data_IF_189476072635
#
_entry.id   IF_189476072635
#
_cell.length_a   1.000
_cell.length_b   1.000
_cell.length_c   1.000
_cell.angle_alpha   90.00
_cell.angle_beta   90.00
_cell.angle_gamma   90.00
#
_symmetry.space_group_name_H-M   'P 1'
#
loop_
_entity.id
_entity.type
_entity.pdbx_description
1 polymer ?
#
# COMPACT_ATOMS: atom_id res chain seq x y z
N UNK A 1 15.37 -11.71 4.91
CA UNK A 1 16.48 -10.11 4.32
C UNK A 1 17.31 -11.08 3.38
N UNK A 2 17.60 -10.32 2.63
CA UNK A 2 18.60 -10.86 1.37
C UNK A 2 19.53 -9.31 1.15
N UNK A 3 20.66 -9.37 1.33
CA UNK A 3 21.40 -8.25 1.20
C UNK A 3 22.12 -8.49 0.00
N UNK A 4 21.78 -7.45 -1.25
CA UNK A 4 22.48 -7.52 -2.63
C UNK A 4 22.99 -6.31 -2.98
N UNK A 5 24.80 -6.28 -3.01
CA UNK A 5 25.20 -5.10 -3.24
C UNK A 5 25.25 -4.61 -4.87
N UNK A 6 24.61 -3.44 -5.15
CA UNK A 6 24.18 -3.00 -6.68
C UNK A 6 25.01 -1.91 -6.74
N UNK A 7 25.68 -1.36 -8.14
CA UNK A 7 26.39 -0.42 -8.76
C UNK A 7 25.34 0.28 -9.07
N UNK A 8 25.41 1.36 -9.87
CA UNK A 8 24.75 2.51 -11.17
C UNK A 8 24.30 2.26 -11.91
N UNK A 9 22.89 1.80 -12.98
CA UNK A 9 22.20 1.30 -13.70
C UNK A 9 22.38 -0.29 -13.68
N UNK A 10 22.29 -1.03 -12.55
CA UNK A 10 22.33 -2.26 -12.27
C UNK A 10 20.60 -2.56 -12.10
N UNK A 11 20.03 -3.70 -11.84
CA UNK A 11 18.97 -3.93 -11.69
C UNK A 11 18.54 -5.34 -10.94
N UNK A 12 17.29 -4.83 -9.97
CA UNK A 12 17.47 -6.59 -9.11
C UNK A 12 15.94 -7.18 -9.87
N UNK A 13 15.87 -8.14 -10.32
CA UNK A 13 14.49 -8.60 -10.26
C UNK A 13 14.18 -10.10 -9.57
N UNK A 14 12.84 -9.38 -9.27
CA UNK A 14 12.32 -10.32 -8.04
C UNK A 14 10.98 -11.06 -8.76
N UNK A 15 10.91 -12.06 -8.95
CA UNK A 15 9.62 -12.89 -9.12
C UNK A 15 9.11 -13.04 -11.16
N UNK A 16 10.40 -12.67 -11.54
CA UNK A 16 10.41 -12.44 -13.02
C UNK A 16 9.59 -11.04 -13.45
N UNK A 17 8.69 -10.47 -12.78
CA UNK A 17 8.24 -9.60 -13.19
C UNK A 17 7.99 -8.42 -12.64
N UNK A 18 8.63 -8.08 -11.21
CA UNK A 18 8.80 -7.10 -10.63
C UNK A 18 10.81 -6.77 -10.74
N UNK A 19 11.12 -5.35 -11.54
CA UNK A 19 12.19 -5.24 -11.63
C UNK A 19 12.99 -3.62 -10.91
N UNK A 20 13.89 -3.70 -9.99
CA UNK A 20 14.43 -2.52 -9.72
C UNK A 20 15.49 -1.96 -10.00
N UNK A 21 15.50 -0.84 -10.48
CA UNK A 21 16.99 -0.24 -11.62
C UNK A 21 17.30 0.54 -10.51
N UNK A 22 18.82 0.71 -10.51
CA UNK A 22 19.43 2.00 -9.40
C UNK A 22 19.76 2.65 -10.61
N UNK A 23 18.77 3.77 -10.03
CA UNK A 23 18.96 5.27 -11.42
C UNK A 23 20.15 6.03 -11.21
N UNK A 24 20.83 6.53 -9.83
CA UNK A 24 21.49 7.41 -9.56
C UNK A 24 21.97 6.78 -7.88
N UNK A 25 23.11 6.97 -7.56
CA UNK A 25 23.52 6.95 -6.27
C UNK A 25 24.29 8.56 -5.93
N UNK A 26 23.71 8.52 -4.33
CA UNK A 26 24.34 9.57 -4.22
C UNK A 26 24.91 9.62 -2.91
N UNK A 27 25.48 10.29 -1.61
CA UNK A 27 26.34 9.94 -0.95
C UNK A 27 25.12 9.67 0.43
N UNK A 28 24.36 10.07 0.46
CA UNK A 28 23.00 9.31 1.25
C UNK A 28 21.67 9.60 1.02
N UNK A 29 21.59 8.95 -0.37
CA UNK A 29 19.74 8.93 -0.94
C UNK A 29 20.32 8.22 -2.89
N UNK A 30 19.52 7.18 -2.82
CA UNK A 30 19.68 6.46 -3.74
C UNK A 30 18.05 6.64 -4.52
N UNK A 31 18.18 7.03 -5.89
CA UNK A 31 17.15 6.89 -6.91
C UNK A 31 16.96 5.50 -7.47
N UNK A 32 15.54 4.87 -6.47
CA UNK A 32 15.47 3.54 -7.29
C UNK A 32 14.59 3.62 -8.38
N UNK A 33 14.50 3.15 -9.34
CA UNK A 33 13.74 3.06 -10.74
C UNK A 33 13.01 1.67 -9.86
N UNK A 34 11.12 1.55 -10.11
CA UNK A 34 10.68 0.38 -9.31
C UNK A 34 9.35 -0.13 -11.20
N UNK A 35 9.68 -1.15 -11.51
CA UNK A 35 8.91 -1.36 -12.54
C UNK A 35 8.18 -2.51 -12.00
N UNK A 36 6.91 -2.27 -12.21
CA UNK A 36 6.19 -3.56 -11.26
C UNK A 36 4.74 -3.47 -12.61
N UNK A 37 3.92 -4.74 -12.79
CA UNK A 37 2.60 -4.67 -13.20
C UNK A 37 1.61 -4.57 -12.15
N UNK A 38 0.59 -4.27 -13.35
CA UNK A 38 -0.58 -2.94 -12.72
C UNK A 38 -0.93 -3.60 -11.35
N UNK A 39 -0.98 -5.19 -11.11
CA UNK A 39 -1.38 -5.70 -9.83
C UNK A 39 -0.56 -5.74 -8.64
N UNK A 40 0.78 -4.95 -8.86
CA UNK A 40 1.50 -4.75 -7.39
C UNK A 40 1.35 -3.93 -7.40
N UNK A 41 0.96 -3.57 -5.96
CA UNK A 41 0.87 -2.08 -5.54
C UNK A 41 2.37 -1.78 -4.81
N UNK A 42 2.69 -0.82 -4.77
CA UNK A 42 4.65 -0.47 -4.61
C UNK A 42 4.11 0.96 -3.35
N UNK A 43 4.50 0.34 -2.46
CA UNK A 43 4.52 1.17 -1.36
C UNK A 43 6.07 1.85 -0.88
N UNK A 44 5.57 3.15 -0.03
CA UNK A 44 7.10 3.87 0.62
C UNK A 44 7.14 3.20 2.31
N UNK A 45 7.64 2.40 2.84
CA UNK A 45 7.92 1.69 3.69
C UNK A 45 7.50 3.08 5.05
N UNK A 46 8.04 4.55 4.73
CA UNK A 46 7.99 5.23 5.78
C UNK A 46 6.26 5.96 5.95
N UNK A 47 5.68 5.93 4.74
CA UNK A 47 3.84 6.09 4.63
C UNK A 47 3.25 5.03 5.38
N UNK A 48 2.24 5.03 6.73
CA UNK A 48 1.43 4.22 6.97
C UNK A 48 0.69 3.71 5.73
N UNK A 49 0.67 2.32 5.45
CA UNK A 49 -1.00 2.10 4.38
C UNK A 49 -2.26 2.47 5.22
N UNK A 50 -2.48 3.70 4.79
CA UNK A 50 -4.14 3.90 4.69
C UNK A 50 -5.39 2.85 3.88
N UNK A 51 -4.58 1.56 4.31
CA UNK A 51 -5.92 0.81 3.57
C UNK A 51 -6.10 -0.13 4.82
N UNK A 52 -6.88 0.44 5.84
CA UNK A 52 -7.48 -0.54 7.00
C UNK A 52 -8.80 -0.87 5.47
N UNK A 53 -9.37 -1.53 5.09
CA UNK A 53 -10.47 -1.52 4.65
C UNK A 53 -11.40 -1.75 5.78
N UNK A 54 -12.19 -0.35 6.07
CA UNK A 54 -13.06 -0.23 7.00
C UNK A 54 -14.07 -0.81 6.59
N UNK A 55 -14.46 -1.96 7.51
CA UNK A 55 -16.13 -2.54 6.77
C UNK A 55 -16.66 -1.97 6.60
N UNK A 56 -18.10 -2.38 5.18
CA UNK A 56 -19.13 -1.62 5.25
C UNK A 56 -20.07 -1.18 6.60
N UNK A 57 -20.09 -0.62 7.18
CA UNK A 57 -20.85 -0.40 8.49
C UNK A 57 -22.20 -0.24 7.66
N UNK A 58 -22.95 -1.84 7.99
CA UNK A 58 -24.20 -2.81 7.86
C UNK A 58 -25.15 -1.63 7.95
N UNK A 59 -26.27 -0.66 7.10
CA UNK A 59 -27.28 -0.11 7.57
C UNK A 59 -28.60 -1.00 8.39
N UNK A 60 -28.26 -1.53 9.30
CA UNK A 60 -28.75 -2.70 9.73
C UNK A 60 -29.18 -1.77 11.67
N UNK A 61 -28.69 -0.88 11.54
CA UNK A 61 -28.80 0.17 12.99
C UNK A 61 -30.03 0.96 13.25
N UNK A 62 -30.49 1.25 11.92
CA UNK A 62 -31.61 2.17 11.74
C UNK A 62 -32.91 1.91 12.36
N UNK A 63 -33.44 0.26 12.35
CA UNK A 63 -34.35 -0.66 13.22
C UNK A 63 -35.15 -0.37 13.92
N UNK A 64 -34.50 0.40 15.22
CA UNK A 64 -34.86 -0.13 16.26
C UNK A 64 -35.29 1.72 17.28
N UNK A 65 -36.57 2.41 16.81
CA UNK A 65 -37.19 3.25 17.56
C UNK A 65 -38.24 3.63 17.19
N UNK A 66 -39.43 2.50 17.06
CA UNK A 66 -40.75 2.86 17.39
C UNK A 66 -41.03 2.51 18.88
N UNK A 67 -41.46 2.95 19.95
CA UNK A 67 -42.15 2.65 20.70
C UNK A 67 -43.43 3.95 20.43
N UNK A 68 -44.76 3.03 20.13
CA UNK A 68 -46.05 4.34 20.73
C UNK A 68 -45.62 4.60 22.05
N UNK A 69 -46.05 5.60 22.43
CA UNK A 69 -46.82 5.96 23.62
C UNK A 69 -47.77 7.21 23.14
N UNK A 70 -48.89 6.98 24.29
CA UNK A 70 -50.15 7.85 23.85
C UNK A 70 -50.12 9.02 24.53
N UNK A 71 -50.94 10.02 24.78
CA UNK A 71 -51.57 10.81 25.71
C UNK A 71 -51.08 12.60 25.27
N UNK A 72 -51.76 12.97 24.65
CA UNK A 72 -52.99 14.01 25.64
C UNK A 72 -53.81 14.77 24.86
#
# INVERSE_FOLDING_TARGET
>A
MLVLRRKKAETIVLDGRIQIKVLRISRNMISLGIEAPSDVSIWRGELELADEPTSPISPADLSAARPLVQSA
#
